data_IF_573856846098
#
_entry.id   IF_573856846098
#
_cell.length_a   1.000
_cell.length_b   1.000
_cell.length_c   1.000
_cell.angle_alpha   90.00
_cell.angle_beta   90.00
_cell.angle_gamma   90.00
#
_symmetry.space_group_name_H-M   'P 1'
#
loop_
_entity.id
_entity.type
_entity.pdbx_description
1 polymer ?
#
# COMPACT_ATOMS: atom_id res chain seq x y z
N UNK A 1 -1.05 44.38 -35.85
CA UNK A 1 -0.66 45.65 -34.91
C UNK A 1 -0.86 44.56 -33.52
N UNK A 2 0.24 43.98 -32.63
CA UNK A 2 -0.87 43.09 -31.39
C UNK A 2 -0.36 44.56 -30.34
N UNK A 3 -1.39 45.17 -29.79
CA UNK A 3 -1.74 46.47 -28.83
C UNK A 3 -1.67 45.07 -27.34
N UNK A 4 0.11 45.30 -27.23
CA UNK A 4 0.24 44.22 -25.80
C UNK A 4 0.20 45.66 -24.85
N UNK A 5 -1.51 45.86 -23.99
CA UNK A 5 -1.41 46.75 -23.03
C UNK A 5 -1.42 46.18 -21.76
N UNK A 6 0.02 47.19 -20.93
CA UNK A 6 0.28 47.09 -19.94
C UNK A 6 -1.15 46.99 -18.90
N UNK A 7 -1.13 46.43 -17.58
CA UNK A 7 -2.51 45.95 -16.66
C UNK A 7 -2.49 47.28 -15.94
N UNK A 8 -1.81 48.55 -15.87
CA UNK A 8 -2.15 49.67 -15.45
C UNK A 8 -2.43 50.68 -16.61
N UNK A 9 -2.96 50.37 -17.54
CA UNK A 9 -3.19 51.10 -18.55
C UNK A 9 -4.56 50.36 -18.90
N UNK A 10 -4.57 49.23 -18.70
CA UNK A 10 -6.10 48.59 -18.46
C UNK A 10 -6.88 48.91 -17.42
N UNK A 11 -6.66 49.42 -16.21
CA UNK A 11 -7.00 49.83 -14.99
C UNK A 11 -7.69 51.02 -15.33
N UNK A 12 -6.67 51.95 -15.71
CA UNK A 12 -7.02 53.49 -15.93
C UNK A 12 -7.98 53.78 -17.21
N UNK A 13 -8.31 52.93 -18.13
CA UNK A 13 -9.22 52.77 -19.16
C UNK A 13 -10.66 52.69 -18.98
N UNK A 14 -10.59 51.37 -18.08
CA UNK A 14 -11.71 51.40 -17.33
C UNK A 14 -12.47 52.01 -15.82
N UNK A 15 -11.94 53.29 -16.04
CA UNK A 15 -11.98 54.62 -14.95
C UNK A 15 -11.87 54.34 -13.60
N UNK A 16 -10.80 53.37 -13.21
CA UNK A 16 -9.90 53.44 -12.13
C UNK A 16 -8.60 54.41 -12.26
N UNK A 17 -9.01 55.27 -11.02
CA UNK A 17 -8.09 56.13 -10.83
C UNK A 17 -7.45 56.38 -9.70
N UNK A 18 -7.05 55.41 -9.09
CA UNK A 18 -6.99 55.22 -7.51
C UNK A 18 -5.02 54.65 -7.79
N UNK A 19 -4.79 55.06 -6.78
CA UNK A 19 -3.26 55.64 -6.62
C UNK A 19 -3.05 54.07 -6.02
N UNK A 20 -2.27 53.33 -6.98
CA UNK A 20 -2.49 51.97 -6.10
C UNK A 20 -0.45 52.15 -5.77
N UNK A 21 -0.45 52.02 -4.21
CA UNK A 21 1.01 52.17 -3.70
C UNK A 21 0.99 50.67 -3.24
N UNK A 22 2.12 49.77 -4.21
CA UNK A 22 1.91 48.77 -4.07
C UNK A 22 3.00 48.54 -2.31
N UNK A 23 2.49 47.79 -1.35
CA UNK A 23 2.75 47.76 -0.16
C UNK A 23 3.51 46.52 0.00
N UNK A 24 5.06 46.43 0.26
CA UNK A 24 5.33 45.72 0.53
C UNK A 24 5.32 44.33 2.10
N UNK A 25 5.12 44.68 2.60
CA UNK A 25 4.49 44.33 4.15
C UNK A 25 3.54 43.51 4.14
N UNK A 26 2.54 43.30 2.67
CA UNK A 26 1.85 41.80 2.74
C UNK A 26 2.70 41.11 1.90
N UNK A 27 3.98 40.92 1.83
CA UNK A 27 4.37 39.89 0.73
C UNK A 27 5.29 39.14 1.97
N UNK A 28 5.82 39.81 2.80
CA UNK A 28 6.31 39.07 4.48
C UNK A 28 5.45 38.96 4.95
N UNK A 29 3.94 39.22 5.20
CA UNK A 29 2.97 38.41 5.89
C UNK A 29 2.20 37.04 5.53
N UNK A 30 2.84 37.12 4.05
CA UNK A 30 2.26 35.57 3.51
C UNK A 30 3.92 34.48 3.44
N UNK A 31 4.69 34.56 4.45
CA UNK A 31 5.03 33.61 4.79
C UNK A 31 4.76 32.56 5.83
N UNK A 32 3.82 33.35 6.25
CA UNK A 32 2.88 32.32 7.43
C UNK A 32 1.96 31.69 6.90
N UNK A 33 1.94 31.97 5.48
CA UNK A 33 0.84 31.42 5.19
C UNK A 33 0.87 29.42 4.35
N UNK A 34 2.41 29.28 4.45
CA UNK A 34 2.80 28.07 4.97
C UNK A 34 2.28 26.94 5.53
N UNK A 35 1.22 27.36 6.93
CA UNK A 35 0.26 26.70 7.77
C UNK A 35 -0.63 26.57 6.70
N UNK A 36 -0.71 26.13 5.50
CA UNK A 36 -2.10 25.80 4.79
C UNK A 36 -2.28 24.28 5.70
N UNK A 37 -3.34 24.63 6.44
CA UNK A 37 -4.18 23.77 6.65
C UNK A 37 -3.61 21.87 6.18
N UNK A 38 -2.72 21.56 7.35
CA UNK A 38 -2.11 20.30 7.38
C UNK A 38 -3.59 19.23 7.75
N UNK A 39 -3.78 19.15 6.74
CA UNK A 39 -5.60 18.60 6.43
C UNK A 39 -5.09 17.19 7.28
N UNK A 40 -5.25 16.78 8.50
CA UNK A 40 -4.83 15.61 9.07
C UNK A 40 -6.14 14.27 7.97
N UNK A 41 -5.54 13.53 7.71
CA UNK A 41 -5.38 12.57 6.33
C UNK A 41 -6.38 11.33 7.76
N UNK A 42 -7.22 10.67 7.51
CA UNK A 42 -7.74 9.32 8.73
C UNK A 42 -6.67 8.62 8.17
N UNK A 43 -5.56 8.04 8.07
CA UNK A 43 -4.88 6.93 7.30
C UNK A 43 -5.12 5.84 8.35
N UNK A 44 -5.30 5.12 7.86
CA UNK A 44 -5.24 3.87 8.61
C UNK A 44 -4.55 3.37 7.98
N UNK A 45 -3.25 3.11 8.82
CA UNK A 45 -1.43 3.08 8.64
C UNK A 45 -1.21 1.63 9.38
N UNK A 46 -1.27 0.37 8.84
CA UNK A 46 -1.07 -0.95 9.12
C UNK A 46 -0.03 -1.11 8.15
N UNK A 47 1.18 -1.33 8.28
CA UNK A 47 2.64 -1.70 7.72
C UNK A 47 3.07 -3.39 7.73
N UNK A 48 2.36 -4.61 7.63
CA UNK A 48 2.65 -5.90 7.82
C UNK A 48 3.69 -6.15 6.98
N UNK A 49 4.50 -7.25 7.54
CA UNK A 49 6.04 -7.35 7.39
C UNK A 49 5.68 -8.00 5.70
N UNK A 50 7.42 -8.15 5.23
CA UNK A 50 6.96 -8.89 4.22
C UNK A 50 6.85 -10.14 3.95
N UNK A 51 5.93 -10.31 2.87
CA UNK A 51 5.35 -12.11 3.02
C UNK A 51 5.20 -12.33 1.75
N UNK A 52 6.45 -13.30 1.62
CA UNK A 52 7.08 -14.54 0.22
C UNK A 52 5.53 -15.07 -0.31
N UNK A 53 4.54 -15.72 0.27
CA UNK A 53 3.65 -16.45 0.00
C UNK A 53 2.80 -15.87 -0.95
N UNK A 54 2.90 -14.14 -1.44
CA UNK A 54 2.27 -13.38 -1.92
C UNK A 54 2.74 -13.21 -3.07
N UNK A 55 2.58 -14.16 -4.41
CA UNK A 55 2.96 -14.24 -5.56
C UNK A 55 2.38 -12.81 -6.92
N UNK A 56 1.17 -12.71 -5.84
CA UNK A 56 0.44 -11.34 -7.09
C UNK A 56 1.38 -10.30 -6.43
N UNK A 57 1.78 -9.36 -7.34
CA UNK A 57 2.40 -7.60 -6.72
C UNK A 57 0.90 -7.22 -7.21
N UNK A 58 0.27 -7.23 -6.23
CA UNK A 58 -0.56 -6.24 -5.81
C UNK A 58 -0.37 -4.90 -5.80
N UNK A 59 0.76 -4.40 -5.56
CA UNK A 59 0.92 -2.95 -5.28
C UNK A 59 0.88 -2.77 -7.06
N UNK A 60 1.20 -3.40 -8.12
CA UNK A 60 1.27 -3.05 -9.46
C UNK A 60 0.14 -3.01 -10.15
N UNK A 61 -0.65 -4.25 -9.61
CA UNK A 61 -2.05 -4.65 -10.39
C UNK A 61 -3.10 -3.31 -10.02
N UNK A 62 -3.45 -3.35 -8.42
CA UNK A 62 -4.62 -2.24 -8.08
C UNK A 62 -4.77 -1.01 -8.62
N UNK A 63 -3.39 -0.05 -8.16
CA UNK A 63 -3.56 0.55 -8.88
C UNK A 63 -4.25 1.22 -9.99
N UNK A 64 -3.36 0.24 -10.64
CA UNK A 64 -4.11 0.39 -12.56
C UNK A 64 -5.26 -0.06 -12.01
N UNK A 65 -6.11 -0.59 -11.94
CA UNK A 65 -7.20 -0.86 -11.32
C UNK A 65 -8.59 0.01 -11.22
N UNK A 66 -7.68 0.76 -10.46
CA UNK A 66 -8.11 2.19 -9.51
C UNK A 66 -8.52 3.12 -10.85
N UNK A 67 -7.26 3.24 -11.96
CA UNK A 67 -7.35 4.37 -12.47
C UNK A 67 -8.32 4.22 -13.40
N UNK A 68 -8.53 2.40 -13.79
CA UNK A 68 -9.15 2.27 -14.91
C UNK A 68 -10.90 2.28 -14.56
N UNK A 69 -11.34 2.09 -13.59
CA UNK A 69 -12.66 2.21 -12.54
C UNK A 69 -13.01 3.20 -12.17
N UNK A 70 -12.40 3.98 -11.88
CA UNK A 70 -12.31 5.22 -11.15
C UNK A 70 -11.42 6.84 -12.12
N UNK A 71 -11.71 6.82 -13.32
CA UNK A 71 -11.38 7.73 -13.80
C UNK A 71 -11.62 9.20 -13.35
N UNK A 72 -10.95 9.99 -13.90
CA UNK A 72 -11.74 11.48 -13.23
C UNK A 72 -12.95 12.33 -13.31
N UNK A 73 -13.87 11.45 -14.67
CA UNK A 73 -15.09 11.61 -14.67
C UNK A 73 -15.85 10.96 -14.27
N UNK A 74 -15.38 9.83 -13.18
CA UNK A 74 -16.27 9.13 -12.31
C UNK A 74 -16.28 9.94 -11.48
N UNK A 75 -17.94 10.10 -10.17
CA UNK A 75 -18.31 10.75 -9.35
C UNK A 75 -17.30 10.37 -7.75
N UNK A 76 -16.60 9.20 -7.83
CA UNK A 76 -16.14 8.50 -6.74
C UNK A 76 -14.85 8.75 -6.71
N UNK A 77 -14.30 9.11 -8.09
CA UNK A 77 -12.59 9.94 -8.35
C UNK A 77 -11.82 10.43 -7.08
N UNK A 78 -12.47 11.34 -6.35
CA UNK A 78 -12.64 12.21 -5.70
C UNK A 78 -12.00 11.35 -4.26
N UNK A 79 -12.46 10.31 -3.89
CA UNK A 79 -12.34 9.56 -2.36
C UNK A 79 -11.26 8.45 -2.93
N UNK A 80 -11.77 7.53 -4.39
CA UNK A 80 -10.82 6.94 -4.86
C UNK A 80 -9.97 7.45 -5.83
N UNK A 81 -8.78 7.07 -5.60
CA UNK A 81 -7.44 7.54 -6.71
C UNK A 81 -6.43 7.33 -6.15
N UNK A 82 -5.57 7.65 -6.67
CA UNK A 82 -3.81 7.02 -6.23
C UNK A 82 -3.69 7.88 -5.30
N UNK A 83 -3.69 9.05 -4.74
CA UNK A 83 -3.53 9.94 -4.02
C UNK A 83 -3.72 9.64 -2.62
N UNK A 84 -5.13 8.93 -2.65
CA UNK A 84 -6.26 8.95 -1.37
C UNK A 84 -5.92 6.94 -0.62
N UNK A 85 -5.71 5.98 -1.67
CA UNK A 85 -5.93 4.60 -1.65
C UNK A 85 -4.41 4.69 -1.37
N UNK A 86 -4.36 3.77 0.33
CA UNK A 86 -3.24 3.03 0.01
C UNK A 86 -2.96 1.44 0.45
N UNK A 87 -2.05 0.89 -0.06
CA UNK A 87 -1.77 -0.36 -0.12
C UNK A 87 -0.88 -0.90 0.99
N UNK A 88 -1.40 -1.90 1.50
CA UNK A 88 -0.97 -2.66 3.02
C UNK A 88 -0.96 -4.22 2.54
N UNK A 89 0.10 -4.93 3.23
CA UNK A 89 -0.08 -6.57 2.59
C UNK A 89 0.25 -7.27 4.09
N UNK A 90 -1.70 -7.50 4.61
CA UNK A 90 -1.83 -8.18 5.79
C UNK A 90 -0.90 -9.61 5.73
N UNK A 91 0.33 -9.85 6.60
CA UNK A 91 0.55 -10.65 6.94
C UNK A 91 -0.12 -12.17 7.15
N UNK A 92 -1.28 -12.07 6.97
CA UNK A 92 -2.17 -13.36 7.29
C UNK A 92 -1.31 -14.44 6.14
N UNK A 93 -0.72 -15.52 6.32
CA UNK A 93 -0.23 -16.70 5.55
C UNK A 93 -1.34 -17.43 4.75
N UNK A 94 -0.71 -17.14 3.59
CA UNK A 94 -1.78 -17.68 2.28
C UNK A 94 -2.64 -19.12 2.94
N UNK A 95 -4.11 -18.75 3.00
CA UNK A 95 -5.12 -19.93 3.26
C UNK A 95 -5.03 -21.18 2.54
N UNK A 96 -4.70 -21.58 1.15
CA UNK A 96 -4.15 -22.52 0.49
C UNK A 96 -3.06 -23.05 1.12
N UNK A 97 -1.96 -22.58 1.48
CA UNK A 97 -0.72 -22.69 2.12
C UNK A 97 -0.55 -22.76 3.94
N UNK A 98 -2.00 -22.73 4.39
CA UNK A 98 -1.88 -22.90 5.19
C UNK A 98 -2.56 -24.23 5.07
N UNK A 99 -3.92 -24.64 4.40
CA UNK A 99 -4.30 -26.07 4.29
C UNK A 99 -3.83 -27.22 3.76
N UNK A 100 -2.84 -26.72 2.70
CA UNK A 100 -2.15 -27.71 2.12
C UNK A 100 -0.94 -28.31 3.36
N UNK A 101 -0.10 -27.27 4.03
CA UNK A 101 0.30 -27.45 5.29
C UNK A 101 -0.33 -28.53 6.51
N UNK A 102 -1.17 -28.23 6.69
CA UNK A 102 -2.44 -28.99 7.55
C UNK A 102 -2.41 -30.58 7.04
N UNK A 103 -2.94 -30.16 5.56
CA UNK A 103 -3.14 -31.70 5.01
C UNK A 103 -1.89 -32.24 4.97
N UNK A 104 -0.50 -31.82 4.39
CA UNK A 104 0.70 -32.39 4.52
C UNK A 104 0.89 -33.46 6.09
N UNK A 105 0.88 -32.54 7.12
CA UNK A 105 1.08 -33.36 8.30
C UNK A 105 0.26 -34.08 8.76
N UNK A 106 -1.06 -33.91 8.56
CA UNK A 106 -1.97 -35.41 8.84
C UNK A 106 -1.72 -36.74 7.84
N UNK A 107 -0.88 -36.25 6.58
CA UNK A 107 -0.55 -36.81 5.79
C UNK A 107 0.81 -37.56 6.49
N UNK A 108 1.65 -37.14 6.84
CA UNK A 108 2.37 -37.64 7.45
C UNK A 108 2.18 -38.33 8.54
N UNK A 109 1.34 -37.67 9.76
CA UNK A 109 0.84 -38.48 11.16
C UNK A 109 0.50 -39.54 10.29
N UNK A 110 -0.23 -40.13 9.53
CA UNK A 110 -1.01 -41.29 9.25
C UNK A 110 -0.01 -42.17 8.88
N UNK A 111 1.58 -41.73 7.85
CA UNK A 111 1.84 -42.53 7.71
C UNK A 111 2.94 -43.36 8.64
N UNK A 112 3.02 -42.38 9.31
CA UNK A 112 4.37 -42.59 10.45
C UNK A 112 3.25 -43.28 11.79
N UNK A 113 2.35 -43.59 11.63
CA UNK A 113 0.83 -44.30 12.64
C UNK A 113 1.18 -45.76 11.90
N UNK A 114 1.25 -46.12 10.17
CA UNK A 114 1.11 -47.01 9.68
C UNK A 114 2.41 -48.08 9.61
N UNK A 115 3.51 -47.44 9.72
CA UNK A 115 5.14 -48.00 10.23
C UNK A 115 4.75 -49.30 11.27
N UNK A 116 5.17 -50.70 11.24
CA UNK A 116 5.17 -51.50 12.11
C UNK A 116 6.21 -51.32 12.95
N UNK A 117 6.44 -51.80 13.76
CA UNK A 117 7.88 -52.22 14.50
C UNK A 117 8.13 -53.46 14.47
N UNK A 118 8.72 -54.10 13.83
CA UNK A 118 9.35 -55.52 13.42
C UNK A 118 10.38 -55.02 13.91
N UNK A 119 10.66 -55.59 15.34
CA UNK A 119 12.12 -55.64 15.65
C UNK A 119 12.14 -57.59 15.73
N UNK A 120 12.81 -57.68 14.72
CA UNK A 120 13.74 -59.03 14.51
C UNK A 120 14.50 -59.50 15.94
N UNK A 121 13.55 -60.41 16.82
CA UNK A 121 14.85 -60.51 18.18
C UNK A 121 16.48 -61.43 17.44
N UNK A 122 17.20 -60.91 17.88
CA UNK A 122 18.96 -62.14 17.86
C UNK A 122 18.46 -62.91 19.36
N UNK A 123 18.15 -63.94 19.49
CA UNK A 123 18.46 -64.67 20.27
C UNK A 123 20.16 -64.99 20.47
N UNK A 124 20.50 -64.75 21.78
CA UNK A 124 21.92 -65.44 22.01
C UNK A 124 21.90 -66.70 22.06
N UNK A 125 22.26 -68.10 21.37
CA UNK A 125 22.96 -69.22 21.83
C UNK A 125 23.98 -69.53 21.59
N UNK A 126 24.55 -70.40 23.07
CA UNK A 126 25.81 -70.41 23.65
C UNK A 126 26.68 -71.28 22.59
N UNK A 127 28.14 -70.89 22.73
CA UNK A 127 29.04 -71.80 22.48
C UNK A 127 30.29 -72.03 23.47
N UNK A 128 30.30 -73.33 24.22
CA UNK A 128 31.16 -73.29 25.18
C UNK A 128 32.63 -73.70 24.39
N UNK A 129 33.89 -73.42 24.97
CA UNK A 129 35.37 -74.16 24.34
C UNK A 129 36.34 -73.22 24.81
N UNK A 130 37.46 -72.62 25.86
CA UNK A 130 38.19 -74.21 25.89
C UNK A 130 38.57 -74.23 27.10
#
# INVERSE_FOLDING_TARGET
MQLSYTQTEALKRSGFNQNFKFNKDKEENNKNKEDRKKRSRKITLFNPSFSDSVSTNVAKIFPSMIDRHFPKTNKLHKIFNRNTVKISYNCMPDVNQTLWNHNKKLLQQHRNEKAPTETHATADEKKTAS
#
